data_IF_736282279612
#
_entry.id   IF_736282279612
#
_cell.length_a   1.000
_cell.length_b   1.000
_cell.length_c   1.000
_cell.angle_alpha   90.00
_cell.angle_beta   90.00
_cell.angle_gamma   90.00
#
_symmetry.space_group_name_H-M   'P 1'
#
loop_
_entity.id
_entity.type
_entity.pdbx_description
1 polymer ?
#
# COMPACT_ATOMS: atom_id res chain seq x y z
N UNK A 1 -30.37 -0.32 17.82
CA UNK A 1 -30.58 1.69 18.22
C UNK A 1 -29.64 2.61 17.35
N UNK A 2 -30.37 2.97 16.32
CA UNK A 2 -29.49 4.02 15.77
C UNK A 2 -29.22 4.82 16.50
N UNK A 3 -27.82 5.06 16.57
CA UNK A 3 -26.78 5.97 17.52
C UNK A 3 -27.40 7.69 17.40
N UNK A 4 -27.82 8.73 18.32
CA UNK A 4 -28.23 9.78 17.64
C UNK A 4 -27.51 10.60 16.65
N UNK A 5 -26.17 10.24 16.16
CA UNK A 5 -25.59 11.06 15.01
C UNK A 5 -26.16 10.24 13.17
N UNK A 6 -27.16 9.10 13.49
CA UNK A 6 -27.26 8.42 12.73
C UNK A 6 -29.11 8.62 12.18
N UNK A 7 -29.63 9.36 13.27
CA UNK A 7 -31.21 9.65 13.14
C UNK A 7 -30.85 11.22 12.74
N UNK A 8 -30.04 12.04 12.96
CA UNK A 8 -29.71 13.60 12.51
C UNK A 8 -29.46 13.78 11.10
N UNK A 9 -28.24 12.76 10.29
CA UNK A 9 -27.58 11.92 9.23
C UNK A 9 -29.48 12.11 8.37
N UNK A 10 -29.53 11.33 8.61
CA UNK A 10 -31.09 10.58 7.71
C UNK A 10 -31.76 11.88 7.69
N UNK A 11 -32.35 12.66 8.77
CA UNK A 11 -33.22 14.09 8.49
C UNK A 11 -32.84 14.98 7.87
N UNK A 12 -31.08 15.17 7.37
CA UNK A 12 -30.78 15.83 6.34
C UNK A 12 -30.92 15.40 5.02
N UNK A 13 -30.52 13.93 4.77
CA UNK A 13 -31.12 13.33 3.94
C UNK A 13 -32.42 13.66 3.39
N UNK A 14 -33.37 13.55 4.04
CA UNK A 14 -34.26 13.59 3.89
C UNK A 14 -35.18 14.90 3.27
N UNK A 15 -34.39 15.73 3.92
CA UNK A 15 -34.78 17.50 3.53
C UNK A 15 -33.83 17.77 2.19
N UNK A 16 -32.82 17.24 1.99
CA UNK A 16 -32.04 17.78 1.38
C UNK A 16 -32.46 17.47 -0.19
N UNK A 17 -33.40 15.78 -0.33
CA UNK A 17 -33.88 15.01 -1.70
C UNK A 17 -34.99 15.59 -1.92
N UNK A 18 -35.85 16.45 -1.05
CA UNK A 18 -36.70 17.49 -1.07
C UNK A 18 -36.47 18.43 -1.87
N UNK A 19 -35.43 19.30 -1.47
CA UNK A 19 -34.75 20.39 -2.14
C UNK A 19 -34.38 20.33 -3.31
N UNK A 20 -33.22 18.91 -3.73
CA UNK A 20 -33.00 18.58 -4.83
C UNK A 20 -33.91 18.43 -6.05
N UNK A 21 -35.18 17.81 -5.34
CA UNK A 21 -36.25 17.67 -6.19
C UNK A 21 -36.90 19.01 -6.94
N UNK A 22 -36.47 20.14 -6.26
CA UNK A 22 -37.06 21.62 -6.70
C UNK A 22 -35.94 22.16 -7.23
N UNK A 23 -34.84 21.69 -7.15
CA UNK A 23 -33.86 22.07 -7.37
C UNK A 23 -33.06 23.62 -7.32
N UNK A 24 -33.62 23.91 -5.90
CA UNK A 24 -33.21 25.22 -5.14
C UNK A 24 -32.52 24.57 -3.98
N UNK A 25 -31.10 25.27 -3.35
CA UNK A 25 -30.56 24.88 -2.24
C UNK A 25 -30.15 26.24 -1.06
N UNK A 26 -31.67 27.06 -1.35
CA UNK A 26 -31.55 28.53 -0.48
C UNK A 26 -31.21 28.76 0.90
N UNK A 27 -32.28 27.74 1.18
CA UNK A 27 -32.73 28.09 2.38
C UNK A 27 -31.49 27.14 3.53
N UNK A 28 -31.07 25.98 2.64
CA UNK A 28 -29.45 24.91 2.52
C UNK A 28 -28.71 25.78 3.41
N UNK A 29 -28.41 26.63 2.50
CA UNK A 29 -27.22 27.39 1.98
C UNK A 29 -27.07 29.07 3.05
N UNK A 30 -28.32 28.93 3.40
CA UNK A 30 -28.23 30.34 4.01
C UNK A 30 -27.74 30.77 4.86
N UNK A 31 -26.72 30.01 5.74
CA UNK A 31 -25.99 30.00 7.09
C UNK A 31 -24.45 29.19 6.41
N UNK A 32 -24.64 29.30 5.43
CA UNK A 32 -22.94 29.06 4.73
C UNK A 32 -22.13 29.87 4.79
N UNK A 33 -20.68 29.93 5.03
CA UNK A 33 -19.84 31.10 5.01
C UNK A 33 -19.19 31.27 4.01
N UNK A 34 -19.05 32.55 3.45
CA UNK A 34 -18.90 33.06 2.24
C UNK A 34 -17.36 32.31 2.07
N UNK A 35 -16.54 32.20 3.32
CA UNK A 35 -14.67 31.87 3.15
C UNK A 35 -14.66 30.19 3.13
N UNK A 36 -16.32 30.02 2.75
CA UNK A 36 -15.97 28.34 3.29
C UNK A 36 -15.50 28.01 4.73
N UNK A 37 -15.88 26.70 5.46
CA UNK A 37 -15.71 25.50 6.71
C UNK A 37 -14.11 24.85 6.75
N UNK A 38 -13.79 25.79 6.94
CA UNK A 38 -12.22 25.41 7.68
C UNK A 38 -11.78 24.82 9.18
N UNK A 39 -11.16 23.27 9.43
CA UNK A 39 -10.81 22.92 10.02
C UNK A 39 -9.46 22.12 10.62
N UNK A 40 -8.53 21.84 11.40
CA UNK A 40 -7.29 21.28 11.52
C UNK A 40 -7.91 20.11 11.90
N UNK A 41 -7.35 18.63 10.71
CA UNK A 41 -7.24 17.53 11.16
C UNK A 41 -7.83 16.88 9.71
N UNK A 42 -7.82 15.51 9.42
CA UNK A 42 -7.66 15.06 7.98
C UNK A 42 -9.53 15.15 7.71
N UNK A 43 -9.67 14.78 6.21
CA UNK A 43 -10.82 14.95 5.81
C UNK A 43 -11.25 13.29 5.73
N UNK A 44 -11.62 13.26 7.23
CA UNK A 44 -12.50 11.91 7.06
C UNK A 44 -14.42 11.81 7.29
N UNK A 45 -15.05 11.51 7.30
CA UNK A 45 -16.48 11.31 7.50
C UNK A 45 -16.91 12.32 8.63
N UNK A 46 -16.39 11.59 10.25
CA UNK A 46 -16.32 11.66 11.56
C UNK A 46 -16.03 12.97 11.56
N UNK A 47 -14.78 13.02 11.03
CA UNK A 47 -14.61 14.90 11.66
C UNK A 47 -15.02 15.80 10.95
N UNK A 48 -15.43 15.31 9.20
CA UNK A 48 -16.11 16.82 8.97
C UNK A 48 -17.59 16.96 9.43
N UNK A 49 -18.24 15.70 9.31
CA UNK A 49 -19.83 15.56 10.19
C UNK A 49 -19.86 16.56 11.12
N UNK A 50 -18.49 16.36 12.03
CA UNK A 50 -18.32 17.50 13.61
C UNK A 50 -18.42 18.72 13.49
N UNK A 51 -17.47 18.63 12.39
CA UNK A 51 -16.85 20.27 12.30
C UNK A 51 -17.85 21.44 11.33
N UNK A 52 -18.52 20.63 10.45
CA UNK A 52 -19.53 21.29 9.23
C UNK A 52 -20.51 21.41 10.23
N UNK A 53 -21.01 20.98 11.28
CA UNK A 53 -22.42 20.38 11.89
C UNK A 53 -23.57 21.08 10.63
N UNK A 54 -24.96 20.30 11.27
CA UNK A 54 -26.22 19.85 10.46
C UNK A 54 -26.05 20.47 9.55
N UNK A 55 -26.24 22.28 9.65
CA UNK A 55 -27.02 23.23 8.48
C UNK A 55 -26.04 23.53 7.39
N UNK A 56 -24.39 23.89 7.74
CA UNK A 56 -23.54 23.01 6.83
C UNK A 56 -23.76 22.32 5.87
N UNK A 57 -23.47 20.82 6.58
CA UNK A 57 -23.43 19.63 5.39
C UNK A 57 -24.83 19.45 4.78
N UNK A 58 -25.76 20.06 5.49
CA UNK A 58 -26.85 19.91 4.32
C UNK A 58 -26.98 20.77 3.12
N UNK A 59 -26.41 22.22 3.01
CA UNK A 59 -26.10 23.14 2.03
C UNK A 59 -24.73 21.78 1.00
N UNK A 60 -24.08 21.70 1.41
CA UNK A 60 -23.21 20.46 0.74
C UNK A 60 -24.05 19.78 0.40
N UNK A 61 -24.59 18.61 0.89
CA UNK A 61 -25.36 17.74 0.24
C UNK A 61 -26.42 18.08 -0.84
N UNK A 62 -27.12 19.15 -0.39
CA UNK A 62 -27.89 19.90 -1.37
C UNK A 62 -27.04 20.50 -2.69
N UNK A 63 -26.39 21.03 -2.45
CA UNK A 63 -25.60 21.40 -3.72
C UNK A 63 -24.86 20.54 -4.52
N UNK A 64 -23.58 19.72 -4.22
CA UNK A 64 -23.03 18.49 -4.28
C UNK A 64 -24.53 17.47 -5.48
N UNK A 65 -25.40 17.51 -4.89
CA UNK A 65 -26.31 16.45 -5.70
C UNK A 65 -26.93 17.58 -6.93
N UNK A 66 -27.36 18.45 -6.80
CA UNK A 66 -27.89 19.27 -7.93
C UNK A 66 -26.96 19.74 -8.98
N UNK A 67 -25.66 19.12 -8.79
CA UNK A 67 -24.62 19.65 -10.16
C UNK A 67 -24.24 18.46 -10.19
N UNK A 68 -24.94 16.72 -9.63
CA UNK A 68 -24.68 15.58 -9.71
C UNK A 68 -25.73 14.72 -10.67
N UNK A 69 -25.24 13.47 -11.29
CA UNK A 69 -26.25 12.77 -12.07
C UNK A 69 -26.24 11.35 -10.97
N UNK A 70 -25.74 11.25 -10.13
CA UNK A 70 -25.76 10.49 -9.01
C UNK A 70 -26.26 11.15 -7.73
N UNK A 71 -27.28 11.05 -7.47
CA UNK A 71 -27.16 11.24 -5.87
C UNK A 71 -26.56 10.84 -4.80
N UNK A 72 -26.06 11.14 -4.10
CA UNK A 72 -25.44 10.76 -2.25
C UNK A 72 -25.92 11.01 -1.45
N UNK A 73 -25.75 10.27 -0.40
CA UNK A 73 -26.42 10.31 0.51
C UNK A 73 -24.87 11.65 1.43
N UNK A 74 -25.28 12.22 2.97
CA UNK A 74 -24.29 12.62 3.31
C UNK A 74 -22.88 12.32 3.51
N UNK A 75 -22.96 11.25 4.01
CA UNK A 75 -21.63 10.07 3.52
C UNK A 75 -21.15 10.03 2.69
N UNK A 76 -21.48 9.86 1.44
CA UNK A 76 -21.11 9.58 0.25
C UNK A 76 -20.82 11.03 -0.37
N UNK A 77 -21.29 11.92 -0.07
CA UNK A 77 -20.72 13.40 -0.44
C UNK A 77 -19.43 14.02 -0.15
N UNK A 78 -19.35 13.49 1.55
CA UNK A 78 -18.27 13.77 2.19
C UNK A 78 -17.28 13.03 1.76
N UNK A 79 -17.17 11.73 1.44
CA UNK A 79 -16.19 10.72 0.55
C UNK A 79 -16.15 11.11 -0.25
N UNK A 80 -16.96 11.73 -1.57
CA UNK A 80 -16.54 12.21 -2.34
C UNK A 80 -15.64 13.44 -2.61
N UNK A 81 -15.89 14.55 -1.30
CA UNK A 81 -15.18 15.81 -1.78
C UNK A 81 -13.88 15.31 -1.43
N UNK A 82 -14.09 14.40 -0.15
CA UNK A 82 -12.60 14.26 0.22
C UNK A 82 -11.43 13.26 -0.25
N UNK A 83 -12.25 12.42 -1.17
CA UNK A 83 -11.43 11.83 -2.02
C UNK A 83 -10.94 12.87 -3.02
N UNK A 84 -11.97 13.59 -3.65
CA UNK A 84 -11.11 14.72 -5.01
C UNK A 84 -10.41 15.58 -4.17
N UNK A 85 -10.33 15.77 -3.02
CA UNK A 85 -9.04 16.99 -2.11
C UNK A 85 -7.82 15.82 -1.67
N UNK A 86 -7.98 14.95 -1.86
CA UNK A 86 -6.41 13.65 -2.01
C UNK A 86 -5.66 13.58 -3.36
N UNK A 87 -7.01 13.25 -4.43
CA UNK A 87 -6.51 13.54 -5.77
C UNK A 87 -6.12 14.35 -6.23
N UNK A 88 -6.43 15.94 -5.85
CA UNK A 88 -6.22 17.31 -6.44
C UNK A 88 -4.60 17.38 -6.05
N UNK A 89 -4.49 16.84 -4.95
CA UNK A 89 -2.81 16.90 -4.19
C UNK A 89 -2.24 15.66 -4.60
N UNK A 90 -1.74 14.91 -5.86
CA UNK A 90 -1.22 13.32 -5.99
C UNK A 90 0.30 14.06 -6.57
N UNK A 91 1.38 13.02 -6.41
CA UNK A 91 2.39 12.86 -7.34
C UNK A 91 1.93 11.48 -7.60
N UNK A 92 2.49 11.67 -9.10
CA UNK A 92 2.67 10.16 -9.48
C UNK A 92 3.72 9.30 -9.59
N UNK A 93 3.66 8.34 -9.01
CA UNK A 93 4.66 7.32 -8.39
C UNK A 93 5.57 7.04 -9.54
N UNK A 94 5.45 7.06 -10.96
CA UNK A 94 6.30 7.06 -12.06
C UNK A 94 7.19 8.24 -12.22
N UNK A 95 6.86 9.52 -11.49
CA UNK A 95 8.06 10.55 -11.67
C UNK A 95 9.25 10.30 -10.30
N UNK A 96 8.96 9.62 -9.54
CA UNK A 96 9.88 9.48 -8.53
C UNK A 96 11.54 9.02 -8.94
N UNK A 97 11.58 8.39 -9.87
CA UNK A 97 13.03 7.86 -10.57
C UNK A 97 13.50 8.44 -11.76
N UNK A 98 12.30 9.13 -12.67
CA UNK A 98 12.45 10.27 -13.67
C UNK A 98 12.85 9.00 -14.63
N UNK A 99 12.99 7.90 -14.74
CA UNK A 99 13.79 6.93 -15.57
C UNK A 99 13.09 5.87 -16.54
N UNK A 100 11.48 6.16 -16.26
CA UNK A 100 9.95 5.71 -16.83
C UNK A 100 10.31 3.92 -16.26
N UNK A 101 8.83 3.71 -16.65
CA UNK A 101 8.44 2.39 -16.47
C UNK A 101 9.00 1.24 -16.72
N UNK A 102 9.96 0.98 -17.54
CA UNK A 102 10.61 -0.30 -17.47
C UNK A 102 11.65 -0.41 -16.50
N UNK A 103 12.30 1.00 -15.90
CA UNK A 103 13.40 0.90 -14.87
C UNK A 103 13.26 0.61 -13.54
N UNK A 104 11.43 1.29 -13.73
CA UNK A 104 10.82 1.26 -12.12
C UNK A 104 10.56 -0.55 -11.97
N UNK A 105 9.98 -0.75 -12.80
CA UNK A 105 9.58 -2.47 -13.35
C UNK A 105 10.96 -3.08 -12.95
N UNK A 106 12.06 -3.11 -13.58
CA UNK A 106 13.52 -3.60 -13.24
C UNK A 106 13.53 -3.74 -12.07
N UNK A 107 13.67 -2.28 -11.45
CA UNK A 107 13.60 -1.88 -10.30
C UNK A 107 13.15 -3.03 -8.67
N UNK A 108 11.85 -2.91 -8.67
CA UNK A 108 10.58 -3.12 -8.18
C UNK A 108 11.11 -5.14 -8.44
N UNK A 109 11.26 -5.29 -9.45
CA UNK A 109 11.65 -6.92 -9.43
C UNK A 109 12.89 -7.32 -8.95
N UNK A 110 13.89 -6.60 -8.43
CA UNK A 110 15.44 -6.84 -7.93
C UNK A 110 16.32 -6.65 -8.51
N UNK A 111 16.35 -5.93 -10.07
CA UNK A 111 17.10 -5.69 -11.27
C UNK A 111 17.72 -4.23 -11.28
N UNK A 112 18.06 -4.49 -12.32
CA UNK A 112 18.51 -2.73 -12.60
C UNK A 112 19.57 -2.36 -11.83
N UNK A 113 19.95 -1.26 -12.22
CA UNK A 113 21.47 -0.40 -11.96
C UNK A 113 20.98 0.10 -10.48
N UNK A 114 19.98 0.29 -9.88
CA UNK A 114 20.12 0.97 -8.20
C UNK A 114 20.30 -0.70 -7.29
N UNK A 115 20.10 -1.78 -7.74
CA UNK A 115 20.29 -3.42 -7.21
C UNK A 115 21.57 -3.55 -7.65
N UNK A 116 22.00 -3.72 -8.49
CA UNK A 116 23.35 -4.26 -9.22
C UNK A 116 24.16 -3.58 -9.06
N UNK A 117 24.63 -2.76 -8.67
CA UNK A 117 26.14 -1.63 -9.12
C UNK A 117 26.29 -1.60 -7.68
N UNK A 118 27.91 -1.06 -7.14
CA UNK A 118 28.67 -0.75 -6.33
C UNK A 118 29.22 -0.12 -6.30
N UNK A 119 29.62 0.57 -5.66
CA UNK A 119 30.02 2.01 -6.01
C UNK A 119 31.66 1.61 -5.91
N UNK A 120 32.41 2.40 -6.93
CA UNK A 120 34.20 1.91 -7.18
C UNK A 120 34.85 3.05 -6.62
N UNK A 121 35.81 2.96 -6.39
CA UNK A 121 37.18 3.49 -5.57
C UNK A 121 37.43 4.91 -6.12
N UNK A 122 36.59 5.19 -7.70
CA UNK A 122 36.72 5.98 -8.41
C UNK A 122 35.12 7.05 -8.10
N UNK A 123 34.22 6.52 -7.12
CA UNK A 123 33.07 7.29 -7.15
C UNK A 123 31.93 7.03 -8.06
N UNK A 124 31.84 6.17 -9.08
CA UNK A 124 31.55 6.05 -10.09
C UNK A 124 30.76 4.93 -8.97
N UNK A 125 28.83 5.12 -9.90
CA UNK A 125 28.01 4.16 -8.99
C UNK A 125 27.55 4.50 -7.62
N UNK A 126 27.71 5.72 -6.87
CA UNK A 126 27.63 6.07 -5.79
C UNK A 126 25.93 6.09 -5.88
N UNK A 127 25.55 5.48 -5.07
CA UNK A 127 24.14 5.23 -4.63
C UNK A 127 23.49 6.48 -4.23
N UNK A 128 24.04 7.19 -3.38
CA UNK A 128 23.63 8.59 -2.83
C UNK A 128 23.82 9.56 -4.11
N UNK A 129 24.39 9.43 -5.11
CA UNK A 129 24.44 10.58 -6.48
C UNK A 129 23.39 10.14 -7.42
N UNK A 130 23.42 8.30 -7.98
CA UNK A 130 22.56 8.10 -9.04
C UNK A 130 20.83 8.14 -8.25
N UNK A 131 21.00 7.73 -7.13
CA UNK A 131 19.39 7.93 -6.22
C UNK A 131 19.01 9.08 -5.88
N UNK A 132 19.99 10.23 -6.16
CA UNK A 132 19.99 11.30 -5.21
C UNK A 132 18.52 12.21 -5.23
N UNK A 133 17.41 11.83 -6.71
CA UNK A 133 16.54 12.12 -6.94
C UNK A 133 15.76 11.80 -5.65
N UNK A 134 15.87 10.67 -4.96
CA UNK A 134 14.61 9.70 -4.22
C UNK A 134 14.81 11.09 -2.88
N UNK A 135 16.09 11.48 -2.33
CA UNK A 135 16.31 12.35 -1.38
C UNK A 135 15.16 13.48 -1.58
N UNK A 136 15.16 14.28 -2.65
CA UNK A 136 14.60 15.43 -3.57
C UNK A 136 12.73 14.93 -3.66
N UNK A 137 12.63 14.08 -3.97
CA UNK A 137 10.96 13.43 -3.65
C UNK A 137 10.69 13.37 -2.33
N UNK A 138 11.54 12.78 -1.39
CA UNK A 138 11.04 12.64 0.05
C UNK A 138 10.91 13.84 0.75
N UNK A 139 11.85 14.51 0.74
CA UNK A 139 11.94 16.15 1.11
C UNK A 139 10.91 17.43 0.39
N UNK A 140 10.48 17.29 -0.53
CA UNK A 140 9.89 18.58 -1.66
C UNK A 140 8.11 17.93 -1.92
N UNK A 141 8.16 16.29 -1.70
CA UNK A 141 7.23 15.92 -2.57
C UNK A 141 6.27 14.88 -1.35
N UNK A 142 6.84 13.80 -0.72
CA UNK A 142 6.45 12.62 -0.33
C UNK A 142 5.87 13.30 1.43
N UNK A 143 6.53 14.48 2.11
CA UNK A 143 6.06 14.84 3.03
C UNK A 143 4.47 15.58 2.96
N UNK A 144 3.85 15.99 1.83
CA UNK A 144 3.62 17.14 1.49
C UNK A 144 2.57 16.67 0.71
N UNK A 145 2.80 16.10 0.09
CA UNK A 145 1.80 15.29 -1.13
C UNK A 145 1.29 13.89 -1.00
N UNK A 146 0.10 13.44 -1.66
CA UNK A 146 0.18 11.99 -1.74
C UNK A 146 0.20 11.61 -2.71
N UNK A 147 1.29 10.40 -2.78
CA UNK A 147 2.00 9.92 -3.60
C UNK A 147 1.14 8.68 -3.94
N UNK A 148 1.11 8.75 -5.18
CA UNK A 148 0.05 8.00 -6.44
C UNK A 148 0.39 6.22 -5.92
N UNK A 149 -0.46 5.19 -5.46
CA UNK A 149 -0.09 4.16 -5.14
C UNK A 149 0.53 3.06 -6.64
N UNK A 150 1.40 2.25 -7.14
CA UNK A 150 2.34 2.01 -8.34
C UNK A 150 1.72 1.14 -9.05
N UNK A 151 0.40 0.95 -9.02
CA UNK A 151 -0.31 -0.26 -10.17
C UNK A 151 0.84 -0.28 -11.12
N UNK A 152 1.01 0.60 -11.13
CA UNK A 152 1.43 0.15 -12.61
C UNK A 152 2.81 -0.79 -12.95
N UNK A 153 3.28 -0.72 -11.50
CA UNK A 153 4.38 -2.07 -11.71
C UNK A 153 3.78 -3.37 -11.93
N UNK A 154 4.40 -4.37 -12.55
CA UNK A 154 4.33 -5.73 -12.76
C UNK A 154 4.75 -6.68 -11.59
N UNK A 155 5.41 -6.35 -10.65
CA UNK A 155 5.49 -6.51 -9.37
C UNK A 155 4.22 -6.38 -8.40
N UNK A 156 3.85 -5.22 -8.45
CA UNK A 156 2.65 -5.20 -7.31
C UNK A 156 1.63 -5.08 -7.79
N UNK A 157 1.36 -5.12 -9.21
CA UNK A 157 -0.11 -5.77 -9.93
C UNK A 157 0.49 -6.33 -11.47
N UNK A 158 0.64 -7.94 -10.96
CA UNK A 158 0.76 -9.08 -11.58
C UNK A 158 -0.48 -8.96 -13.12
N UNK A 159 -1.07 -8.26 -12.64
CA UNK A 159 -2.44 -8.51 -13.70
C UNK A 159 -2.66 -7.11 -14.84
N UNK A 160 -1.47 -5.88 -14.48
CA UNK A 160 -1.45 -5.42 -15.49
C UNK A 160 -1.42 -5.82 -17.40
N UNK A 161 -1.85 -5.83 -17.67
CA UNK A 161 -2.28 -5.54 -19.52
C UNK A 161 -1.52 -4.37 -19.35
N UNK A 162 -0.07 -4.17 -19.29
CA UNK A 162 0.29 -2.82 -20.36
C UNK A 162 0.04 -2.74 -21.63
N UNK A 163 -0.58 -2.06 -22.02
CA UNK A 163 -1.51 -1.61 -22.76
C UNK A 163 -0.62 -0.97 -24.02
N UNK A 164 0.34 -1.15 -23.36
CA UNK A 164 2.00 -0.68 -24.57
C UNK A 164 2.78 -2.11 -24.53
N UNK A 165 2.31 -2.83 -26.02
CA UNK A 165 3.79 -3.87 -26.47
C UNK A 165 3.82 -5.00 -25.78
N UNK A 166 3.09 -5.72 -25.86
CA UNK A 166 3.38 -7.77 -25.87
C UNK A 166 2.68 -8.39 -26.87
N UNK A 167 3.53 -9.19 -27.55
CA UNK A 167 2.69 -10.37 -28.58
C UNK A 167 1.87 -10.79 -28.00
N UNK A 168 1.61 -10.68 -26.68
CA UNK A 168 0.99 -11.74 -26.06
C UNK A 168 -0.22 -11.41 -25.41
N UNK A 169 -1.33 -10.95 -25.80
CA UNK A 169 -2.71 -10.90 -25.90
C UNK A 169 -3.44 -12.22 -25.71
N UNK A 170 -3.49 -13.00 -24.59
CA UNK A 170 -4.46 -14.13 -24.34
C UNK A 170 -5.59 -13.42 -23.43
N UNK A 171 -6.42 -12.50 -23.88
CA UNK A 171 -7.96 -12.25 -23.36
C UNK A 171 -8.97 -13.33 -23.31
N UNK A 172 -8.75 -14.67 -23.62
CA UNK A 172 -9.56 -15.65 -23.96
C UNK A 172 -9.16 -16.60 -22.48
N UNK A 173 -8.26 -16.55 -21.83
CA UNK A 173 -8.16 -17.38 -20.57
C UNK A 173 -8.83 -17.15 -19.13
N UNK A 174 -9.60 -17.24 -18.50
CA UNK A 174 -9.54 -16.94 -16.98
C UNK A 174 -9.40 -17.80 -16.36
N UNK A 175 -8.51 -18.83 -16.78
CA UNK A 175 -8.07 -19.54 -15.77
C UNK A 175 -6.27 -19.39 -15.29
N UNK A 176 -5.80 -18.44 -15.56
CA UNK A 176 -4.11 -18.28 -15.90
C UNK A 176 -4.51 -16.95 -14.38
N UNK A 177 -3.83 -16.92 -13.21
CA UNK A 177 -2.99 -16.59 -12.19
C UNK A 177 -3.16 -16.08 -10.80
N UNK A 178 -4.51 -16.67 -10.73
CA UNK A 178 -5.39 -15.86 -9.67
C UNK A 178 -4.24 -16.21 -8.02
N UNK A 179 -3.80 -14.99 -7.47
CA UNK A 179 -2.81 -14.59 -6.50
C UNK A 179 -4.37 -15.45 -5.22
N UNK A 180 -3.32 -15.64 -4.03
CA UNK A 180 -3.89 -16.82 -3.05
C UNK A 180 -5.64 -16.35 -2.80
N UNK A 181 -5.62 -15.07 -2.82
CA UNK A 181 -7.31 -14.27 -2.37
C UNK A 181 -8.16 -14.76 -3.45
N UNK A 182 -7.77 -15.52 -4.90
CA UNK A 182 -8.96 -15.12 -5.98
C UNK A 182 -9.37 -16.33 -6.15
N UNK A 183 -9.58 -17.53 -5.04
CA UNK A 183 -10.31 -19.07 -5.28
C UNK A 183 -11.85 -18.34 -4.98
N UNK A 184 -11.33 -17.14 -3.86
CA UNK A 184 -13.38 -16.51 -3.41
C UNK A 184 -14.12 -15.66 -4.56
N UNK A 185 -13.34 -15.40 -6.00
CA UNK A 185 -14.25 -14.06 -6.51
C UNK A 185 -14.97 -15.15 -7.60
N UNK A 186 -15.24 -16.17 -7.96
CA UNK A 186 -15.65 -17.02 -8.91
C UNK A 186 -16.83 -17.80 -7.53
N UNK A 187 -16.52 -18.20 -6.87
CA UNK A 187 -17.73 -18.36 -5.88
C UNK A 187 -18.07 -17.35 -5.18
N UNK A 188 -18.01 -16.22 -5.02
CA UNK A 188 -18.91 -15.43 -4.23
C UNK A 188 -19.42 -13.83 -5.64
N UNK A 189 -19.06 -14.46 -6.90
CA UNK A 189 -19.56 -13.67 -8.36
C UNK A 189 -20.97 -14.66 -8.80
N UNK A 190 -21.02 -16.14 -7.67
CA UNK A 190 -22.59 -16.17 -8.37
C UNK A 190 -23.34 -16.43 -7.03
N UNK A 191 -23.62 -14.90 -6.68
CA UNK A 191 -24.32 -15.00 -5.24
C UNK A 191 -24.84 -13.76 -4.72
N UNK A 192 -23.72 -12.37 -5.17
CA UNK A 192 -23.80 -11.00 -5.24
C UNK A 192 -24.39 -10.25 -6.08
N UNK A 193 -25.67 -9.64 -5.90
CA UNK A 193 -26.81 -8.94 -6.92
C UNK A 193 -26.06 -7.06 -6.60
N UNK A 194 -25.05 -6.72 -5.88
CA UNK A 194 -24.48 -5.98 -5.58
C UNK A 194 -22.67 -5.71 -6.43
N UNK A 195 -22.86 -5.33 -7.71
CA UNK A 195 -20.92 -5.07 -8.15
C UNK A 195 -20.83 -4.24 -8.13
N UNK A 196 -20.00 -3.68 -6.95
CA UNK A 196 -18.78 -3.01 -5.86
C UNK A 196 -17.74 -3.84 -5.78
N UNK A 197 -16.53 -3.81 -7.00
CA UNK A 197 -15.36 -4.27 -6.20
C UNK A 197 -14.40 -3.74 -5.89
N UNK A 198 -14.33 -3.76 -4.56
CA UNK A 198 -13.09 -2.38 -3.57
C UNK A 198 -11.73 -2.54 -4.31
N UNK A 199 -10.53 -3.41 -4.96
CA UNK A 199 -9.95 -3.76 -5.05
C UNK A 199 -9.09 -3.11 -6.31
N UNK A 200 -9.45 -1.77 -6.91
CA UNK A 200 -8.59 -1.60 -7.98
C UNK A 200 -6.98 -1.49 -8.30
N UNK A 201 -6.53 -1.59 -6.61
CA UNK A 201 -5.05 -0.90 -6.50
C UNK A 201 -4.30 -2.31 -6.49
N UNK A 202 -4.93 -3.88 -6.93
CA UNK A 202 -3.84 -4.60 -6.96
C UNK A 202 -3.49 -5.47 -5.38
N UNK A 203 -3.88 -4.77 -4.31
CA UNK A 203 -3.27 -5.41 -3.47
C UNK A 203 -4.87 -6.09 -2.42
N UNK A 204 -5.16 -7.45 -2.55
CA UNK A 204 -6.38 -7.23 -1.85
C UNK A 204 -6.00 -8.18 -0.28
N UNK A 205 -5.08 -7.76 0.20
CA UNK A 205 -4.67 -7.92 1.47
C UNK A 205 -4.44 -6.71 2.31
N UNK A 206 -4.27 -5.65 1.51
CA UNK A 206 -4.38 -4.34 2.22
C UNK A 206 -2.43 -4.19 2.66
N UNK A 207 -2.06 -4.98 1.81
CA UNK A 207 -0.34 -5.15 3.12
C UNK A 207 0.63 -5.34 2.15
N UNK A 208 1.72 -4.50 1.89
CA UNK A 208 2.30 -4.49 0.81
C UNK A 208 3.29 -4.04 1.32
N UNK A 209 4.55 -5.05 1.23
CA UNK A 209 6.13 -5.11 1.99
C UNK A 209 7.18 -5.37 0.41
N UNK A 210 8.54 -5.27 1.37
CA UNK A 210 9.93 -4.94 0.69
C UNK A 210 10.38 -6.24 1.72
N UNK A 211 11.27 -7.39 0.45
CA UNK A 211 12.14 -7.71 1.46
C UNK A 211 13.52 -7.63 0.64
N UNK A 212 14.70 -7.41 1.20
CA UNK A 212 16.22 -7.07 0.55
C UNK A 212 17.13 -8.14 0.60
N UNK A 213 17.52 -8.71 0.00
CA UNK A 213 18.46 -9.91 0.23
C UNK A 213 20.11 -9.47 0.24
N UNK A 214 20.13 -8.15 -0.39
CA UNK A 214 21.63 -7.41 -0.06
C UNK A 214 21.82 -5.53 0.23
N UNK A 215 23.23 -5.55 0.72
CA UNK A 215 23.35 -4.81 1.20
C UNK A 215 24.68 -3.62 0.24
N UNK A 216 24.56 -2.27 -0.27
CA UNK A 216 25.58 -2.11 -1.32
C UNK A 216 25.95 -0.73 -0.70
N UNK A 217 25.55 -0.20 0.37
CA UNK A 217 25.98 1.60 1.13
C UNK A 217 27.25 0.86 2.07
N UNK A 218 27.90 1.68 2.28
CA UNK A 218 29.05 1.75 3.33
C UNK A 218 28.66 2.83 4.15
N UNK A 219 29.35 2.57 5.62
CA UNK A 219 29.60 3.82 6.42
C UNK A 219 27.79 4.45 7.14
N UNK A 220 26.92 3.71 6.57
CA UNK A 220 25.42 4.08 6.76
C UNK A 220 25.20 3.19 8.31
N UNK A 221 26.09 2.91 8.67
CA UNK A 221 25.26 2.26 9.86
C UNK A 221 24.47 0.94 10.07
N UNK A 222 24.24 0.10 8.77
CA UNK A 222 23.66 -0.93 8.50
C UNK A 222 23.95 -1.47 8.11
N UNK A 223 23.51 -3.02 8.15
CA UNK A 223 24.16 -3.77 6.96
C UNK A 223 25.59 -4.58 7.25
N UNK A 224 26.06 -4.69 6.03
CA UNK A 224 27.61 -5.78 6.41
C UNK A 224 28.51 -5.17 5.26
N UNK A 225 27.89 -3.78 4.58
CA UNK A 225 28.37 -2.96 3.55
C UNK A 225 29.65 -2.19 3.96
N UNK A 226 31.12 -2.21 3.54
CA UNK A 226 32.02 -1.51 4.10
C UNK A 226 33.16 -1.22 2.71
N UNK A 227 33.56 0.12 3.59
CA UNK A 227 34.91 0.33 2.28
C UNK A 227 35.59 -0.68 2.55
N UNK A 228 37.23 -0.49 1.28
CA UNK A 228 36.88 -0.09 0.48
C UNK A 228 35.80 -1.22 -0.65
N UNK A 229 34.84 -0.51 -1.47
CA UNK A 229 33.55 -1.38 -1.27
C UNK A 229 33.87 -2.54 -2.53
N UNK A 230 34.54 -2.40 -3.73
CA UNK A 230 35.09 -3.43 -4.58
C UNK A 230 35.64 -4.80 -3.94
N UNK A 231 36.21 -4.55 -2.88
CA UNK A 231 36.44 -6.20 -1.80
C UNK A 231 35.71 -5.88 -0.65
N UNK A 232 34.68 -5.35 -0.10
CA UNK A 232 34.36 -5.09 1.38
C UNK A 232 32.62 -5.19 1.06
N UNK A 233 31.79 -4.67 -0.05
CA UNK A 233 30.76 -4.98 -0.45
C UNK A 233 30.11 -5.61 -1.56
N UNK A 234 30.74 -6.04 -2.46
CA UNK A 234 29.93 -6.94 -3.19
C UNK A 234 29.78 -8.59 -2.21
N UNK A 235 28.51 -8.73 -2.89
CA UNK A 235 27.69 -9.72 -1.99
C UNK A 235 27.39 -10.04 -0.51
N UNK A 236 27.33 -8.47 0.25
CA UNK A 236 26.75 -8.43 1.03
C UNK A 236 25.74 -8.63 2.19
N UNK A 237 25.59 -8.92 2.83
CA UNK A 237 24.12 -9.20 3.53
C UNK A 237 23.31 -8.11 4.33
N UNK A 238 22.11 -7.82 4.20
CA UNK A 238 21.63 -6.82 4.67
C UNK A 238 21.81 -6.93 6.40
N UNK A 239 21.25 -6.10 7.42
CA UNK A 239 20.57 -6.79 8.65
C UNK A 239 19.71 -7.33 8.82
N UNK A 240 19.89 -8.51 9.45
CA UNK A 240 18.39 -9.47 9.68
C UNK A 240 17.39 -9.01 10.59
N UNK A 241 16.02 -9.53 10.36
CA UNK A 241 14.69 -9.82 10.66
C UNK A 241 14.20 -10.62 10.51
N UNK A 242 14.03 -11.47 9.32
CA UNK A 242 12.98 -12.20 8.92
C UNK A 242 13.73 -13.17 8.12
N UNK A 243 13.05 -14.40 8.12
CA UNK A 243 13.18 -15.57 7.33
C UNK A 243 12.71 -15.97 6.05
N UNK A 244 13.18 -16.57 5.51
CA UNK A 244 12.19 -17.07 4.33
C UNK A 244 11.84 -18.18 4.42
N UNK A 245 10.94 -18.71 4.40
CA UNK A 245 10.09 -20.44 4.33
C UNK A 245 10.52 -20.98 2.97
N UNK A 246 9.64 -20.23 2.07
CA UNK A 246 9.36 -20.42 0.48
C UNK A 246 9.28 -19.57 -0.16
N UNK A 247 9.18 -19.04 -1.78
CA UNK A 247 8.92 -18.34 -3.13
C UNK A 247 8.23 -19.51 -3.46
N UNK A 248 6.86 -19.54 -3.87
CA UNK A 248 5.61 -20.29 -4.58
C UNK A 248 5.90 -18.49 -6.16
N UNK A 249 6.59 -19.17 -7.12
CA UNK A 249 6.91 -18.16 -8.25
C UNK A 249 5.51 -17.94 -9.19
N UNK A 250 4.63 -18.89 -8.83
CA UNK A 250 3.23 -18.24 -9.33
C UNK A 250 2.25 -17.31 -8.88
N UNK A 251 2.90 -16.71 -7.73
CA UNK A 251 2.53 -15.50 -7.20
C UNK A 251 2.93 -14.64 -7.81
N UNK A 252 4.24 -14.31 -8.78
CA UNK A 252 4.82 -13.10 -9.23
C UNK A 252 5.58 -13.50 -10.76
N UNK A 253 4.86 -14.29 -11.24
CA UNK A 253 5.33 -14.52 -12.85
C UNK A 253 5.90 -13.29 -13.53
N UNK A 254 5.13 -12.32 -13.58
CA UNK A 254 5.42 -11.53 -14.50
C UNK A 254 6.84 -10.71 -13.86
N UNK A 255 6.96 -10.48 -12.73
CA UNK A 255 8.24 -10.32 -12.21
C UNK A 255 9.43 -10.71 -11.99
N UNK A 256 9.25 -12.01 -11.83
CA UNK A 256 10.21 -12.82 -11.74
C UNK A 256 10.52 -13.58 -12.92
N UNK A 257 10.06 -13.40 -14.26
CA UNK A 257 10.31 -13.81 -15.28
C UNK A 257 10.28 -15.61 -15.35
N UNK A 258 9.08 -15.73 -14.75
CA UNK A 258 9.20 -17.71 -14.60
C UNK A 258 7.69 -17.43 -14.51
N UNK A 259 7.27 -19.21 -15.62
CA UNK A 259 6.03 -18.88 -15.37
C UNK A 259 5.29 -19.93 -14.04
N UNK A 260 6.71 -20.50 -13.58
CA UNK A 260 5.87 -21.00 -12.12
C UNK A 260 7.14 -21.96 -11.29
N UNK A 261 6.87 -23.15 -10.52
CA UNK A 261 7.93 -23.42 -10.19
C UNK A 261 7.91 -23.00 -8.47
N UNK A 262 8.28 -23.66 -7.16
CA UNK A 262 9.14 -22.83 -6.36
C UNK A 262 10.50 -23.09 -5.61
N UNK A 263 10.71 -22.15 -4.63
CA UNK A 263 11.84 -22.34 -3.97
C UNK A 263 12.19 -22.46 -2.49
N UNK A 264 12.55 -23.70 -1.82
CA UNK A 264 12.04 -23.80 -0.31
C UNK A 264 13.81 -23.77 0.12
N UNK A 265 13.46 -22.75 1.91
CA UNK A 265 14.20 -21.97 2.35
C UNK A 265 14.07 -22.49 3.99
N UNK A 266 14.38 -24.46 3.84
CA UNK A 266 14.37 -24.71 4.96
C UNK A 266 14.86 -26.56 4.63
N UNK A 267 15.34 -26.86 6.05
CA UNK A 267 15.72 -28.11 6.47
C UNK A 267 14.74 -28.94 6.94
N UNK A 268 13.81 -29.36 6.68
CA UNK A 268 12.55 -29.89 7.15
C UNK A 268 13.32 -31.51 7.51
N UNK A 269 14.17 -32.14 7.23
CA UNK A 269 14.97 -33.30 7.56
C UNK A 269 15.35 -32.98 9.10
N UNK A 270 16.51 -31.81 9.01
CA UNK A 270 17.62 -31.62 10.06
C UNK A 270 16.60 -30.19 11.33
N UNK A 271 15.19 -30.34 10.72
CA UNK A 271 14.53 -29.13 11.16
C UNK A 271 14.94 -27.90 11.85
N UNK A 272 16.40 -27.27 10.61
CA UNK A 272 16.89 -26.44 10.49
C UNK A 272 16.11 -25.22 9.34
N UNK A 273 15.97 -23.80 10.17
CA UNK A 273 15.41 -23.17 9.70
C UNK A 273 16.34 -21.44 9.30
N UNK A 274 16.26 -20.52 8.69
CA UNK A 274 17.45 -19.96 8.28
C UNK A 274 18.08 -20.60 7.92
N UNK A 275 18.63 -20.56 6.06
CA UNK A 275 19.33 -21.05 5.64
C UNK A 275 19.72 -20.08 4.00
N UNK A 276 19.03 -19.46 4.14
CA UNK A 276 19.15 -18.36 3.27
C UNK A 276 20.04 -17.52 3.79
N UNK A 277 21.00 -16.94 4.74
CA UNK A 277 21.18 -16.17 4.98
C UNK A 277 20.54 -14.90 5.96
N UNK A 278 20.77 -13.27 6.62
CA UNK A 278 20.23 -12.38 6.41
C UNK A 278 19.69 -11.55 5.56
N UNK A 279 18.14 -11.57 5.92
CA UNK A 279 16.95 -11.47 5.15
C UNK A 279 16.57 -10.05 5.61
N UNK A 280 16.39 -8.79 5.07
CA UNK A 280 15.65 -7.51 5.84
C UNK A 280 14.25 -7.37 4.90
N UNK A 281 13.22 -7.60 5.81
CA UNK A 281 11.97 -7.35 5.20
C UNK A 281 10.89 -6.40 6.12
N UNK A 282 10.31 -5.11 5.50
CA UNK A 282 10.14 -4.16 5.79
C UNK A 282 8.40 -3.96 4.90
N UNK A 283 7.60 -3.42 5.94
CA UNK A 283 6.01 -3.42 5.01
C UNK A 283 5.27 -2.23 5.56
N UNK A 284 3.95 -2.27 5.25
CA UNK A 284 2.94 -1.20 5.26
C UNK A 284 1.55 -2.03 5.33
N UNK A 285 0.75 -2.00 5.96
CA UNK A 285 -0.64 -2.22 6.00
C UNK A 285 -1.85 -0.78 6.23
N UNK A 286 -2.89 -0.96 5.88
CA UNK A 286 -3.76 0.08 5.78
C UNK A 286 -5.31 -0.53 5.69
N UNK A 287 -6.34 0.37 6.17
CA UNK A 287 -7.47 -0.01 6.44
C UNK A 287 -8.44 -0.19 5.45
N UNK A 288 -9.17 -0.70 5.52
CA UNK A 288 -10.07 -1.11 4.32
C UNK A 288 -10.71 0.24 3.83
N UNK A 289 -11.09 1.62 5.28
CA UNK A 289 -11.67 2.91 4.21
C UNK A 289 -10.67 3.49 3.67
N UNK A 290 -10.89 3.94 2.65
CA UNK A 290 -10.40 4.94 1.21
C UNK A 290 -9.91 6.02 2.06
N UNK A 291 -10.02 6.39 2.91
CA UNK A 291 -10.02 7.92 3.78
C UNK A 291 -8.92 7.49 4.94
N UNK A 292 -9.07 6.15 5.79
CA UNK A 292 -7.99 5.84 6.39
C UNK A 292 -6.95 6.54 6.19
N UNK A 293 -5.45 6.79 6.89
CA UNK A 293 -4.47 7.96 6.24
C UNK A 293 -3.97 6.86 6.15
N UNK A 294 -3.24 5.10 6.39
CA UNK A 294 -1.92 4.61 5.89
C UNK A 294 -2.64 4.26 4.70
N UNK A 295 -3.68 4.25 4.14
CA UNK A 295 -4.54 3.85 2.68
C UNK A 295 -4.35 5.15 2.22
N UNK A 296 -4.85 6.38 2.34
CA UNK A 296 -4.96 7.40 1.64
C UNK A 296 -3.05 7.60 1.28
N UNK A 297 -2.15 7.33 2.26
CA UNK A 297 -0.93 7.56 1.94
C UNK A 297 0.05 6.30 1.67
N UNK A 298 -0.83 5.12 0.96
CA UNK A 298 0.12 4.28 1.37
C UNK A 298 0.94 4.08 0.00
N UNK A 299 1.22 4.85 -1.24
CA UNK A 299 1.99 5.37 -2.04
C UNK A 299 3.01 5.65 -1.58
N UNK A 300 2.78 6.98 -0.60
CA UNK A 300 3.90 7.24 0.15
C UNK A 300 5.06 6.55 1.23
N UNK A 301 4.16 5.54 1.71
CA UNK A 301 4.44 4.51 2.55
C UNK A 301 5.61 3.90 1.79
N UNK A 302 5.30 2.67 0.88
CA UNK A 302 5.64 2.35 -0.04
C UNK A 302 7.01 2.68 -0.61
N UNK A 303 7.13 3.96 -1.37
CA UNK A 303 8.10 5.13 -1.60
C UNK A 303 9.20 5.24 -0.53
N UNK A 304 8.76 5.44 0.60
CA UNK A 304 9.12 5.69 2.02
C UNK A 304 10.16 4.44 2.29
N UNK A 305 9.73 3.18 2.44
CA UNK A 305 10.13 2.00 2.89
C UNK A 305 11.13 1.07 1.71
N UNK A 306 10.92 1.40 0.64
CA UNK A 306 11.65 1.01 -0.35
C UNK A 306 12.46 1.51 -0.87
N UNK A 307 12.47 2.71 -1.40
CA UNK A 307 13.30 3.69 -2.14
C UNK A 307 13.80 4.74 -0.89
N UNK A 308 13.45 5.18 -0.20
CA UNK A 308 14.01 6.19 0.84
C UNK A 308 14.85 5.81 1.88
N UNK A 309 13.69 5.06 2.94
CA UNK A 309 14.37 4.20 4.13
C UNK A 309 15.85 3.15 3.66
N UNK A 310 15.39 2.48 2.68
CA UNK A 310 16.42 0.89 2.78
C UNK A 310 17.08 0.99 1.64
N UNK A 311 16.57 1.40 0.68
CA UNK A 311 17.50 1.83 -0.82
C UNK A 311 18.47 3.03 -0.33
N UNK A 312 18.42 3.89 -0.07
CA UNK A 312 18.90 5.46 -0.16
C UNK A 312 20.20 5.50 1.40
N UNK A 313 18.61 5.39 2.35
CA UNK A 313 19.62 5.56 3.69
C UNK A 313 20.51 4.53 4.11
N UNK A 314 19.95 3.17 3.96
CA UNK A 314 20.74 1.91 4.10
C UNK A 314 21.09 0.91 3.59
N UNK A 315 21.35 1.01 2.23
CA UNK A 315 21.87 0.17 0.99
C UNK A 315 21.15 -0.92 0.83
N UNK A 316 19.99 -1.12 1.52
CA UNK A 316 19.01 -2.74 0.94
C UNK A 316 19.00 -2.43 -0.13
N UNK A 317 19.16 -3.28 -0.79
CA UNK A 317 18.75 -3.80 -2.57
C UNK A 317 18.41 -4.97 -2.73
N UNK A 318 18.06 -5.84 -4.12
CA UNK A 318 18.19 -6.89 -4.61
C UNK A 318 16.78 -8.04 -3.92
N UNK A 319 16.41 -8.43 -4.78
CA UNK A 319 15.33 -9.01 -4.74
C UNK A 319 15.64 -10.54 -3.61
N UNK A 320 14.71 -11.39 -3.40
CA UNK A 320 14.88 -13.18 -2.69
C UNK A 320 14.93 -13.57 -4.06
N UNK A 321 15.63 -14.32 -4.55
CA UNK A 321 15.50 -15.23 -5.79
C UNK A 321 14.31 -15.76 -5.97
N UNK A 322 13.53 -15.22 -7.56
CA UNK A 322 12.46 -16.13 -7.55
C UNK A 322 11.23 -15.25 -7.05
N UNK A 323 11.45 -14.09 -6.44
CA UNK A 323 10.77 -13.28 -5.28
C UNK A 323 10.71 -11.88 -5.90
N UNK A 324 9.54 -10.91 -6.25
CA UNK A 324 9.98 -9.58 -6.75
C UNK A 324 10.68 -8.72 -5.35
N UNK A 325 10.96 -7.70 -5.24
CA UNK A 325 12.08 -6.97 -4.21
C UNK A 325 10.95 -6.42 -3.44
N UNK A 326 9.52 -5.85 -3.77
CA UNK A 326 8.80 -5.10 -3.13
C UNK A 326 7.89 -5.44 -3.85
N UNK A 327 6.27 -5.57 -3.15
CA UNK A 327 5.13 -6.02 -3.41
C UNK A 327 4.18 -6.19 -2.95
N UNK A 328 3.10 -6.31 -3.44
CA UNK A 328 1.68 -6.58 -2.32
C UNK A 328 2.30 -7.58 -1.73
N UNK A 329 1.30 -8.16 -0.53
CA UNK A 329 2.04 -9.39 0.42
C UNK A 329 1.74 -10.82 -0.11
N UNK A 330 0.62 -10.60 -0.92
CA UNK A 330 0.17 -11.95 -1.79
C UNK A 330 1.12 -12.36 -3.15
N UNK A 331 1.58 -11.22 -3.35
CA UNK A 331 2.60 -11.31 -4.40
C UNK A 331 4.20 -11.80 -3.80
N UNK A 332 4.41 -11.90 -2.69
CA UNK A 332 5.88 -11.80 -1.79
C UNK A 332 5.86 -12.99 -1.29
N UNK A 333 7.52 -13.76 -1.03
CA UNK A 333 7.73 -14.77 -0.66
C UNK A 333 7.32 -14.98 0.76
N UNK A 334 6.94 -16.00 1.25
CA UNK A 334 6.38 -16.58 2.61
C UNK A 334 7.50 -16.19 3.50
N UNK A 335 7.92 -15.30 4.70
CA UNK A 335 8.69 -15.03 5.40
C UNK A 335 8.20 -15.14 6.74
N UNK A 336 8.70 -15.16 7.98
CA UNK A 336 8.23 -15.14 9.37
C UNK A 336 8.32 -14.07 10.15
N UNK A 337 8.68 -12.45 9.62
CA UNK A 337 8.34 -11.67 9.79
C UNK A 337 8.32 -10.44 8.97
N UNK A 338 7.87 -9.17 8.71
CA UNK A 338 8.44 -7.92 8.18
C UNK A 338 8.05 -7.09 9.47
N UNK A 339 9.59 -5.81 9.66
CA UNK A 339 8.74 -4.74 10.43
C UNK A 339 8.35 -4.11 9.30
N UNK A 340 7.46 -2.84 10.29
CA UNK A 340 6.79 -1.97 9.18
C UNK A 340 6.65 -0.34 9.36
N UNK A 341 6.44 0.41 8.38
CA UNK A 341 6.03 1.41 8.56
C UNK A 341 4.38 2.37 8.35
N UNK A 342 4.39 3.25 9.53
CA UNK A 342 2.19 3.92 9.28
C UNK A 342 2.55 5.37 9.46
N UNK A 343 1.80 5.96 8.98
CA UNK A 343 1.91 7.22 8.88
C UNK A 343 0.69 8.43 9.63
N UNK A 344 1.39 9.14 10.08
CA UNK A 344 1.00 10.09 11.14
C UNK A 344 0.90 11.45 10.46
N UNK A 345 -0.37 11.75 9.91
CA UNK A 345 -0.42 13.34 9.05
C UNK A 345 -0.91 14.25 9.71
N UNK A 346 -0.47 15.72 9.74
CA UNK A 346 -0.82 16.68 10.06
C UNK A 346 -1.72 17.79 9.17
N UNK A 347 -2.48 17.71 9.03
CA UNK A 347 -3.93 18.37 7.77
C UNK A 347 -4.73 19.38 8.42
N UNK A 348 -4.85 20.25 7.30
CA UNK A 348 -5.86 20.75 7.21
C UNK A 348 -7.05 21.16 5.90
N UNK A 349 -8.37 20.62 6.47
CA UNK A 349 -8.93 20.23 5.77
C UNK A 349 -10.57 21.90 5.52
N UNK A 350 -10.53 22.08 4.58
CA UNK A 350 -11.72 23.33 4.10
C UNK A 350 -12.47 22.87 3.04
N UNK A 351 -13.66 23.33 3.21
CA UNK A 351 -15.13 22.96 2.37
C UNK A 351 -15.25 23.97 2.12
N UNK A 352 -15.48 24.43 0.37
CA UNK A 352 -16.29 25.80 -0.05
C UNK A 352 -17.45 25.25 -0.79
N UNK A 353 -18.00 26.33 -1.12
CA UNK A 353 -18.85 26.47 -1.48
C UNK A 353 -19.13 27.98 -3.06
N UNK A 354 -18.81 27.95 -4.11
CA UNK A 354 -19.11 28.91 -5.30
C UNK A 354 -20.27 28.46 -6.16
N UNK A 355 -21.18 29.46 -6.25
CA UNK A 355 -21.84 29.65 -6.98
C UNK A 355 -21.60 29.24 -8.60
N UNK A 356 -20.64 29.24 -9.09
CA UNK A 356 -19.47 29.22 -10.48
C UNK A 356 -18.88 27.77 -10.71
N UNK A 357 -18.14 27.58 -9.46
CA UNK A 357 -17.55 26.13 -9.46
C UNK A 357 -17.86 25.13 -8.81
N UNK A 358 -19.19 25.38 -8.07
CA UNK A 358 -20.01 24.10 -7.12
C UNK A 358 -18.98 24.44 -6.03
N UNK A 359 -19.52 22.85 -5.10
CA UNK A 359 -18.64 22.24 -3.85
C UNK A 359 -17.47 22.05 -4.20
N UNK A 360 -16.61 22.39 -3.39
CA UNK A 360 -15.36 21.65 -2.76
C UNK A 360 -14.81 21.60 -1.79
N UNK A 361 -13.88 20.21 -1.81
CA UNK A 361 -13.01 20.65 -0.48
C UNK A 361 -11.46 20.80 -1.18
N UNK A 362 -10.72 20.85 0.39
CA UNK A 362 -9.06 20.89 -0.80
C UNK A 362 -8.24 20.35 0.89
N UNK A 363 -7.56 19.66 0.73
CA UNK A 363 -6.79 19.26 2.20
C UNK A 363 -5.29 19.55 1.88
N UNK A 364 -4.99 20.71 2.84
CA UNK A 364 -3.66 21.39 2.97
C UNK A 364 -2.73 20.11 3.98
N UNK A 365 -1.88 19.57 2.82
CA UNK A 365 -0.84 18.66 4.01
C UNK A 365 0.26 19.69 4.78
N UNK A 366 0.53 19.64 6.32
CA UNK A 366 1.72 20.26 6.71
C UNK A 366 2.60 19.69 6.80
N UNK A 367 2.14 18.41 7.65
CA UNK A 367 3.36 17.58 7.44
C UNK A 367 2.56 15.71 7.67
N UNK A 368 4.15 14.94 7.66
CA UNK A 368 3.52 13.36 7.05
C UNK A 368 5.18 12.79 8.06
N UNK A 369 4.60 12.40 9.10
CA UNK A 369 5.60 11.70 9.82
C UNK A 369 5.73 10.06 9.44
N UNK A 370 6.64 9.86 9.11
CA UNK A 370 7.02 8.19 8.54
C UNK A 370 7.43 7.11 9.80
N UNK A 371 6.64 6.52 10.91
CA UNK A 371 6.80 6.16 11.89
C UNK A 371 6.76 4.85 12.19
N UNK A 372 7.59 4.13 12.80
CA UNK A 372 7.61 2.47 12.69
C UNK A 372 6.13 2.06 13.90
N UNK A 373 5.90 1.45 13.13
CA UNK A 373 4.36 0.99 13.61
C UNK A 373 4.03 0.65 14.72
N UNK A 374 2.52 0.85 15.43
CA UNK A 374 2.29 0.63 16.90
C UNK A 374 1.56 -0.72 16.35
N UNK A 375 1.71 -1.81 17.06
CA UNK A 375 1.17 -3.09 17.26
C UNK A 375 0.98 -3.91 18.55
N UNK A 376 -0.59 -4.86 18.34
CA UNK A 376 -0.74 -4.87 19.15
C UNK A 376 -0.05 -5.68 20.50
N UNK A 377 0.72 -6.49 20.29
CA UNK A 377 1.88 -6.89 21.36
C UNK A 377 3.31 -6.86 20.69
N UNK A 378 3.79 -6.28 19.52
CA UNK A 378 4.91 -5.67 19.23
C UNK A 378 5.12 -4.67 18.36
N UNK A 379 5.55 -3.36 18.39
CA UNK A 379 5.92 -2.52 17.97
C UNK A 379 6.78 -2.92 16.54
N UNK A 380 7.01 -2.16 15.11
CA UNK A 380 7.48 -2.19 14.50
C UNK A 380 7.87 -3.28 13.87
N UNK A 381 6.28 -3.98 13.92
CA UNK A 381 5.73 -5.76 13.57
C UNK A 381 4.45 -5.31 12.18
N UNK A 382 4.56 -6.22 11.15
CA UNK A 382 3.67 -5.76 10.30
C UNK A 382 2.26 -6.66 10.81
N UNK A 383 2.78 -8.10 11.07
CA UNK A 383 1.40 -9.02 11.66
C UNK A 383 0.78 -8.53 12.58
N UNK A 384 1.33 -7.76 13.86
CA UNK A 384 0.87 -6.67 14.91
C UNK A 384 0.38 -5.79 14.77
N UNK A 385 0.64 -5.07 13.78
CA UNK A 385 0.16 -3.94 13.20
C UNK A 385 -1.28 -4.10 12.41
N UNK A 386 -1.50 -5.15 11.62
CA UNK A 386 -2.71 -5.64 10.78
C UNK A 386 -3.48 -6.12 12.08
N UNK A 387 -2.77 -6.69 13.29
CA UNK A 387 -3.89 -7.05 14.06
C UNK A 387 -4.72 -5.74 14.93
N UNK A 388 -4.03 -5.21 14.85
CA UNK A 388 -3.88 -3.64 15.89
C UNK A 388 -5.21 -2.97 14.99
N UNK A 389 -4.91 -3.07 13.64
CA UNK A 389 -6.09 -2.29 12.64
C UNK A 389 -7.64 -3.42 12.64
N UNK A 390 -6.98 -4.50 12.55
CA UNK A 390 -8.70 -5.22 13.07
C UNK A 390 -9.47 -5.39 14.27
N UNK A 391 -8.65 -5.24 15.34
CA UNK A 391 -9.35 -4.75 16.58
C UNK A 391 -9.93 -3.30 16.60
N UNK A 392 -9.64 -2.54 15.60
CA UNK A 392 -9.96 -1.05 15.70
C UNK A 392 -11.05 -0.77 14.42
N UNK A 393 -11.16 -2.00 14.20
CA UNK A 393 -12.46 -2.43 12.88
C UNK A 393 -11.96 -1.58 11.83
N UNK A 394 -10.56 -1.26 11.24
CA UNK A 394 -10.52 -0.78 10.08
C UNK A 394 -9.73 -1.33 9.03
N UNK A 395 -9.60 -3.02 9.66
CA UNK A 395 -8.97 -4.26 8.64
C UNK A 395 -9.69 -5.65 9.04
N UNK A 396 -10.30 -5.83 7.64
CA UNK A 396 -11.39 -7.33 8.05
C UNK A 396 -10.50 -8.43 8.25
N UNK A 397 -11.16 -9.47 8.95
CA UNK A 397 -10.70 -10.45 9.55
C UNK A 397 -9.93 -11.26 8.47
N UNK A 398 -10.60 -11.22 7.28
CA UNK A 398 -10.11 -12.29 6.30
C UNK A 398 -8.71 -11.47 6.08
N UNK A 399 -8.91 -10.34 5.65
CA UNK A 399 -7.42 -9.99 5.07
C UNK A 399 -6.48 -10.19 6.04
N UNK A 400 -6.26 -9.61 7.66
CA UNK A 400 -5.32 -10.02 8.31
C UNK A 400 -4.73 -11.61 8.03
N UNK A 401 -6.30 -12.56 8.23
CA UNK A 401 -5.85 -13.85 8.32
C UNK A 401 -4.76 -14.50 6.84
N UNK A 402 -5.29 -13.84 6.01
CA UNK A 402 -4.67 -13.99 4.46
C UNK A 402 -2.99 -12.91 5.15
N UNK A 403 -3.01 -12.42 5.30
CA UNK A 403 -1.86 -11.98 6.24
C UNK A 403 -1.10 -12.74 6.40
N UNK A 404 -1.38 -13.69 7.80
CA UNK A 404 -0.56 -14.83 8.62
C UNK A 404 -0.69 -15.90 7.82
N UNK A 405 -0.62 -16.22 6.29
CA UNK A 405 -0.21 -17.14 5.45
C UNK A 405 0.67 -16.79 5.27
N UNK A 406 1.21 -15.44 4.82
CA UNK A 406 2.36 -15.19 3.99
C UNK A 406 3.35 -14.58 5.09
N UNK A 407 2.72 -14.04 6.22
CA UNK A 407 4.16 -13.98 7.36
C UNK A 407 3.54 -14.98 8.92
N UNK A 408 4.40 -15.81 8.55
CA UNK A 408 4.15 -17.26 9.27
C UNK A 408 4.33 -17.07 10.78
N UNK A 409 5.07 -16.13 11.28
CA UNK A 409 5.49 -15.45 12.46
C UNK A 409 7.26 -16.90 12.92
N UNK A 410 7.90 -15.49 14.06
CA UNK A 410 9.16 -15.88 13.86
C UNK A 410 9.58 -17.23 15.54
N UNK A 411 8.50 -17.80 15.24
CA UNK A 411 8.40 -18.67 16.42
C UNK A 411 9.31 -19.87 15.66
N UNK A 412 10.15 -20.52 16.25
CA UNK A 412 10.75 -22.02 15.99
C UNK A 412 9.51 -23.11 15.55
N UNK A 413 10.51 -23.12 14.09
CA UNK A 413 9.72 -24.68 13.34
C UNK A 413 7.85 -24.08 12.62
N UNK A 414 7.51 -22.77 12.61
CA UNK A 414 6.63 -22.03 12.05
C UNK A 414 7.03 -22.08 10.85
N UNK A 415 8.12 -21.68 10.29
CA UNK A 415 8.53 -21.82 8.93
C UNK A 415 8.59 -23.12 8.54
N UNK A 416 9.05 -24.03 8.99
CA UNK A 416 9.51 -25.56 8.15
C UNK A 416 7.93 -25.96 8.59
N UNK A 417 6.87 -25.62 9.54
CA UNK A 417 5.73 -25.72 9.13
C UNK A 417 4.91 -25.51 7.81
N UNK A 418 4.77 -24.16 7.70
CA UNK A 418 4.46 -23.22 6.23
C UNK A 418 4.97 -24.18 5.31
N UNK A 419 6.48 -24.58 5.44
CA UNK A 419 6.95 -25.03 4.03
C UNK A 419 6.35 -26.67 3.78
N UNK A 420 6.11 -27.86 4.96
CA UNK A 420 5.65 -28.77 4.77
C UNK A 420 4.22 -28.89 4.11
N UNK A 421 3.23 -27.96 4.81
CA UNK A 421 1.80 -27.90 4.20
C UNK A 421 2.05 -26.99 2.70
N UNK A 422 2.77 -26.03 2.63
CA UNK A 422 2.54 -25.80 1.52
C UNK A 422 3.37 -26.62 0.17
N UNK A 423 4.58 -27.81 0.41
CA UNK A 423 4.90 -29.20 0.02
C UNK A 423 3.50 -30.09 -0.37
N UNK A 424 3.19 -30.14 0.55
CA UNK A 424 1.59 -31.29 0.94
C UNK A 424 0.46 -30.66 -0.40
N UNK A 425 0.38 -29.36 -0.33
CA UNK A 425 0.04 -28.80 -1.69
C UNK A 425 0.24 -29.20 -2.98
N UNK A 426 1.32 -29.15 -3.50
CA UNK A 426 2.56 -29.82 -4.45
C UNK A 426 2.17 -31.33 -4.56
N UNK A 427 1.40 -31.74 -3.66
CA UNK A 427 1.69 -32.79 -3.62
C UNK A 427 2.61 -34.30 -3.31
N UNK A 428 3.39 -32.81 -2.76
CA UNK A 428 4.77 -33.83 -2.24
C UNK A 428 4.57 -34.01 -0.64
N UNK A 429 4.79 -34.79 -0.13
CA UNK A 429 4.72 -35.32 1.34
C UNK A 429 6.12 -36.23 2.14
N UNK A 430 6.24 -35.81 3.08
CA UNK A 430 7.69 -36.49 3.72
C UNK A 430 7.29 -38.07 3.62
N UNK A 431 7.90 -39.03 3.25
CA UNK A 431 8.18 -40.07 3.14
C UNK A 431 8.60 -41.01 4.68
N UNK A 432 7.21 -41.34 5.42
CA UNK A 432 7.73 -41.68 6.90
C UNK A 432 8.89 -42.53 7.20
#
# INVERSE_FOLDING_TARGET
MPTMKSAALFAIVQSSLVSHALGDCTTECATFPATGVKYSGRCTVDKATAELGTENLACLVCKYNLDSTDTKDAEGVLRALCGDAYAANEFSFSKISGRGDQFDNEHYSGGGEWNYEIETATGEDALDVDAARVDEVFYYEAQRKVIEFPDYLKSVNPFTNSAENGPFSDTNDPANGHGLYSDSTEERANGAADKFFPDLDGCDINAAYCCFAQDRQAGDNNGNCAEPYEYNCVDKDPADNANICYVDHKRSTKANHVSGGFSVFGDLKTGKEDIEGPIHCHGLVWGDDELQADNVYKGNLLFYVSMYDHMTQRGYVRNIPGAPMCSCAENMPVVTRSDCTQIAASEDTTFTYDATEGVAASVYIKDLNFNACQGVNANNNLEERAKQLEEDNKLSSEKRAALQQVLVGSGAGKCNAAIEKFLGTQGIQRTS
#
